data_IF_254345576368
#
_entry.id   IF_254345576368
#
_cell.length_a   1.000
_cell.length_b   1.000
_cell.length_c   1.000
_cell.angle_alpha   90.00
_cell.angle_beta   90.00
_cell.angle_gamma   90.00
#
_symmetry.space_group_name_H-M   'P 1'
#
loop_
_entity.id
_entity.type
_entity.pdbx_description
1 polymer ?
#
# COMPACT_ATOMS: atom_id res chain seq x y z
N UNK A 1 14.99 -5.94 3.06
CA UNK A 1 14.53 -4.14 3.05
C UNK A 1 14.35 -3.37 4.12
N UNK A 2 15.13 -2.24 4.12
CA UNK A 2 14.99 -1.20 5.28
C UNK A 2 13.23 -0.85 5.31
N UNK A 3 12.81 -0.18 6.16
CA UNK A 3 11.25 0.70 6.64
C UNK A 3 11.17 1.60 5.51
N UNK A 4 12.54 2.62 5.56
CA UNK A 4 12.23 3.79 4.55
C UNK A 4 12.02 3.36 3.10
N UNK A 5 12.95 2.38 2.80
CA UNK A 5 12.58 2.12 1.33
C UNK A 5 11.39 1.32 0.90
N UNK A 6 10.75 0.73 2.13
CA UNK A 6 9.43 0.31 1.82
C UNK A 6 8.50 1.44 1.51
N UNK A 7 8.65 2.52 2.19
CA UNK A 7 8.19 3.67 2.56
C UNK A 7 8.27 4.23 1.20
N UNK A 8 9.25 4.56 0.85
CA UNK A 8 9.03 5.41 -0.54
C UNK A 8 8.76 4.52 -1.37
N UNK A 9 8.96 3.09 -1.87
CA UNK A 9 8.58 2.32 -3.26
C UNK A 9 7.06 2.25 -2.96
N UNK A 10 6.35 2.13 -1.38
CA UNK A 10 4.73 2.21 -1.40
C UNK A 10 4.33 3.64 -1.27
N UNK A 11 5.03 4.60 -1.40
CA UNK A 11 4.40 5.62 -1.72
C UNK A 11 4.53 6.04 -3.19
N UNK A 12 5.85 5.35 -4.01
CA UNK A 12 5.66 5.61 -5.61
C UNK A 12 4.49 4.86 -5.91
N UNK A 13 4.49 3.43 -6.17
CA UNK A 13 3.09 2.63 -5.98
C UNK A 13 1.25 3.51 -6.00
N UNK A 14 1.54 3.88 -4.72
CA UNK A 14 0.43 4.72 -4.89
C UNK A 14 0.13 5.87 -5.59
N UNK A 15 1.24 7.24 -5.62
CA UNK A 15 1.36 8.05 -6.32
C UNK A 15 0.99 7.44 -7.85
N UNK A 16 1.31 6.44 -8.59
CA UNK A 16 1.23 6.24 -10.06
C UNK A 16 0.14 5.55 -10.07
N UNK A 17 -0.43 5.07 -9.17
CA UNK A 17 -2.13 4.36 -9.11
C UNK A 17 -3.36 5.18 -9.14
N UNK A 18 -2.45 6.88 -8.08
CA UNK A 18 -3.56 7.35 -7.88
C UNK A 18 -3.68 8.57 -9.20
N UNK A 19 -1.91 8.75 -9.78
CA UNK A 19 -1.77 9.64 -11.11
C UNK A 19 -3.11 9.08 -12.32
N UNK A 20 -2.76 7.89 -12.18
CA UNK A 20 -3.63 7.02 -13.88
C UNK A 20 -5.50 7.35 -13.20
N UNK A 21 -5.34 8.00 -12.60
CA UNK A 21 -6.77 7.86 -11.71
C UNK A 21 -7.20 9.30 -11.97
N UNK A 22 -6.56 10.24 -12.45
CA UNK A 22 -6.28 11.93 -12.51
C UNK A 22 -6.06 12.32 -11.07
N UNK A 23 -5.94 11.95 -9.71
CA UNK A 23 -5.61 12.16 -9.09
C UNK A 23 -3.78 13.26 -8.93
N UNK A 24 -3.54 14.11 -8.76
CA UNK A 24 -2.13 14.63 -8.58
C UNK A 24 -1.94 14.67 -6.83
N UNK A 25 -1.07 13.67 -6.51
CA UNK A 25 -1.06 13.68 -4.95
C UNK A 25 0.38 13.48 -4.51
N UNK A 26 0.93 13.62 -3.59
CA UNK A 26 2.37 13.88 -3.15
C UNK A 26 2.74 12.88 -1.96
N UNK A 27 3.97 12.39 -1.56
CA UNK A 27 4.04 11.98 -0.80
C UNK A 27 3.95 12.05 0.70
N UNK A 28 3.51 13.55 1.24
CA UNK A 28 3.39 13.75 2.38
C UNK A 28 1.49 14.01 2.35
N UNK A 29 0.99 14.40 1.49
CA UNK A 29 -0.38 13.93 1.30
C UNK A 29 -1.17 12.57 1.22
N UNK A 30 -0.24 11.35 1.12
CA UNK A 30 -0.52 9.94 1.33
C UNK A 30 -0.17 9.59 2.67
N UNK A 31 0.15 10.18 4.03
CA UNK A 31 -0.16 10.38 5.26
C UNK A 31 -1.68 10.24 5.71
N UNK A 32 -2.41 10.36 4.59
CA UNK A 32 -4.30 10.78 4.61
C UNK A 32 -5.18 10.05 3.38
N UNK A 33 -4.69 8.63 2.98
CA UNK A 33 -5.47 8.05 1.56
C UNK A 33 -6.81 7.92 1.62
N UNK A 34 -7.33 8.82 3.15
CA UNK A 34 -8.71 8.08 3.52
C UNK A 34 -9.37 10.04 2.83
N UNK A 35 -8.48 10.94 2.63
CA UNK A 35 -8.98 12.19 2.50
C UNK A 35 -8.70 12.36 0.83
N UNK A 36 -8.32 11.05 0.03
CA UNK A 36 -8.31 10.91 -1.17
C UNK A 36 -9.33 10.47 -1.87
N UNK A 37 -10.18 9.57 -1.07
CA UNK A 37 -11.65 9.45 -1.67
C UNK A 37 -11.48 7.99 -2.41
N UNK A 38 -10.77 6.62 -1.84
CA UNK A 38 -10.12 5.49 -2.55
C UNK A 38 -11.86 4.67 -2.32
N UNK A 39 -12.38 3.90 -2.97
CA UNK A 39 -13.89 3.21 -2.55
C UNK A 39 -12.66 1.88 -1.91
N UNK A 40 -13.78 1.17 -2.13
CA UNK A 40 -13.45 -0.48 -1.43
C UNK A 40 -12.50 -1.04 -2.80
N UNK A 41 -13.12 -0.84 -3.59
CA UNK A 41 -12.11 -1.98 -5.38
C UNK A 41 -10.81 -0.91 -5.41
N UNK A 42 -11.43 0.14 -5.48
CA UNK A 42 -9.93 1.03 -5.67
C UNK A 42 -8.84 0.26 -4.33
N UNK A 43 -8.93 -0.16 -3.47
CA UNK A 43 -8.11 -0.60 -2.04
C UNK A 43 -7.75 -1.72 -2.74
N UNK A 44 -7.80 -2.53 -3.10
CA UNK A 44 -8.51 -4.04 -3.27
C UNK A 44 -7.37 -3.89 -4.64
N UNK A 45 -7.31 -3.20 -5.84
CA UNK A 45 -6.78 -3.20 -6.64
C UNK A 45 -5.22 -2.06 -6.27
N UNK A 46 -5.29 -1.30 -5.55
CA UNK A 46 -4.16 -0.49 -4.87
C UNK A 46 -3.48 -1.58 -4.38
N UNK A 47 -4.00 -2.80 -3.14
CA UNK A 47 -3.21 -3.70 -2.34
C UNK A 47 -2.51 -4.68 -3.54
N UNK A 48 -2.70 -5.45 -4.79
CA UNK A 48 -2.78 -6.37 -6.11
C UNK A 48 -1.81 -5.45 -6.32
N UNK A 49 -1.75 -4.01 -6.45
CA UNK A 49 -0.26 -3.56 -7.17
C UNK A 49 0.74 -3.58 -6.50
N UNK A 50 0.46 -3.52 -5.28
CA UNK A 50 1.63 -3.26 -4.02
C UNK A 50 2.28 -4.72 -3.61
N UNK A 51 1.40 -5.69 -3.70
CA UNK A 51 1.72 -7.05 -3.57
C UNK A 51 3.00 -7.60 -5.20
N UNK A 52 2.58 -7.00 -6.17
CA UNK A 52 3.46 -7.49 -7.05
C UNK A 52 4.23 -6.27 -7.28
N UNK A 53 4.34 -4.77 -6.91
CA UNK A 53 5.60 -4.48 -6.73
C UNK A 53 6.65 -4.97 -5.77
N UNK A 54 5.95 -5.76 -4.51
CA UNK A 54 6.99 -6.19 -3.41
C UNK A 54 7.29 -7.36 -3.77
N UNK A 55 6.57 -8.34 -4.80
CA UNK A 55 6.85 -9.75 -5.15
C UNK A 55 6.14 -10.47 -3.72
N UNK A 56 5.41 -10.18 -3.40
CA UNK A 56 4.37 -10.44 -1.83
C UNK A 56 3.46 -11.17 -2.15
N UNK A 57 2.92 -12.38 -1.87
CA UNK A 57 1.92 -13.49 -1.90
C UNK A 57 0.57 -11.98 -1.45
N UNK A 58 -0.69 -12.23 -2.19
CA UNK A 58 -1.70 -11.16 -2.00
C UNK A 58 -2.40 -11.57 -0.72
N UNK A 59 -2.32 -13.11 -0.89
CA UNK A 59 -2.84 -13.56 0.84
C UNK A 59 -2.62 -13.45 2.26
N UNK A 60 -1.08 -12.93 1.76
CA UNK A 60 -0.52 -12.33 3.09
C UNK A 60 -1.45 -10.77 3.79
N UNK A 61 -1.77 -10.18 2.80
CA UNK A 61 -2.63 -8.96 3.15
C UNK A 61 -3.98 -9.10 3.36
N UNK A 62 -4.45 -9.79 4.05
CA UNK A 62 -5.60 -10.15 4.79
C UNK A 62 -6.63 -9.19 4.23
N UNK A 63 -8.28 -9.21 4.26
CA UNK A 63 -9.52 -8.57 4.26
C UNK A 63 -9.70 -7.86 5.50
N UNK A 64 -8.87 -7.99 6.39
CA UNK A 64 -9.36 -7.49 8.10
C UNK A 64 -7.91 -5.73 7.69
N UNK A 65 -7.09 -6.15 7.27
CA UNK A 65 -6.04 -5.36 7.09
C UNK A 65 -6.59 -4.29 5.99
N UNK A 66 -7.28 -4.80 5.10
CA UNK A 66 -7.54 -4.02 3.99
C UNK A 66 -7.95 -2.82 4.36
N UNK A 67 -9.21 -2.69 5.73
CA UNK A 67 -10.21 -1.89 6.00
C UNK A 67 -9.57 -1.29 7.25
N UNK A 68 -7.97 -1.30 7.68
CA UNK A 68 -7.05 -0.43 8.45
C UNK A 68 -6.31 0.04 7.85
N UNK A 69 -5.87 -0.09 6.74
CA UNK A 69 -5.15 0.98 5.18
C UNK A 69 -5.82 2.29 4.75
N UNK A 70 -5.63 3.31 6.19
CA UNK A 70 -5.65 4.57 5.84
C UNK A 70 -4.83 5.72 5.62
N UNK A 71 -3.50 5.27 5.36
CA UNK A 71 -2.23 6.01 5.73
C UNK A 71 -1.42 5.31 5.18
N UNK A 72 -0.53 5.93 4.22
CA UNK A 72 0.89 5.31 4.03
C UNK A 72 1.86 4.94 5.09
N UNK A 73 1.64 5.41 6.40
CA UNK A 73 2.51 4.68 7.37
C UNK A 73 1.67 3.32 7.65
N UNK A 74 0.43 3.06 7.42
CA UNK A 74 -0.35 1.72 7.62
C UNK A 74 -0.54 0.95 6.80
N UNK A 75 -0.05 1.47 5.20
CA UNK A 75 0.30 0.04 4.29
C UNK A 75 1.31 -0.35 4.57
N UNK A 76 2.36 0.94 4.73
CA UNK A 76 4.10 0.53 5.20
C UNK A 76 4.06 -0.84 6.22
N UNK A 77 3.37 -1.04 7.37
CA UNK A 77 3.14 -1.64 8.41
C UNK A 77 2.40 -3.08 7.97
N UNK A 78 1.76 -3.13 6.82
CA UNK A 78 1.18 -4.21 6.39
C UNK A 78 2.12 -4.97 5.17
N UNK A 79 3.02 -4.45 4.47
CA UNK A 79 3.97 -4.60 4.10
C UNK A 79 5.49 -5.43 4.31
N UNK A 80 5.53 -4.71 6.04
CA UNK A 80 6.65 -4.98 6.39
C UNK A 80 6.08 -6.40 7.11
N UNK A 81 4.84 -6.18 7.85
CA UNK A 81 4.45 -7.78 8.01
C UNK A 81 4.21 -9.20 7.08
N UNK A 82 3.70 -8.79 6.26
CA UNK A 82 3.42 -9.38 4.94
C UNK A 82 5.33 -9.93 4.37
N UNK A 83 6.18 -9.08 4.00
CA UNK A 83 7.64 -9.57 3.93
C UNK A 83 8.11 -10.35 5.21
N UNK A 84 7.74 -10.13 6.70
CA UNK A 84 8.18 -10.86 7.40
C UNK A 84 7.79 -12.28 7.32
N UNK A 85 6.47 -12.71 7.04
CA UNK A 85 5.69 -13.64 7.19
C UNK A 85 6.44 -14.79 5.68
N UNK A 86 6.41 -13.60 4.82
CA UNK A 86 6.96 -14.42 3.35
C UNK A 86 8.45 -15.46 3.63
N UNK A 87 9.33 -14.42 4.69
CA UNK A 87 10.63 -15.10 4.56
C UNK A 87 10.32 -16.27 5.49
N UNK A 88 9.63 -16.22 6.47
CA UNK A 88 9.40 -17.67 7.43
C UNK A 88 8.50 -18.78 7.10
N UNK A 89 8.51 -18.80 5.64
CA UNK A 89 7.31 -19.52 4.86
C UNK A 89 8.70 -20.38 3.70
#
# INVERSE_FOLDING_TARGET
MDRTQIREKAGHVLITFLAHRGHEVTLAELDNLRSVGLDSLSMAELIFEVCEAFSIDDRLIRDDQLRSITSLGTLVDAIEDALTLSATN
#
